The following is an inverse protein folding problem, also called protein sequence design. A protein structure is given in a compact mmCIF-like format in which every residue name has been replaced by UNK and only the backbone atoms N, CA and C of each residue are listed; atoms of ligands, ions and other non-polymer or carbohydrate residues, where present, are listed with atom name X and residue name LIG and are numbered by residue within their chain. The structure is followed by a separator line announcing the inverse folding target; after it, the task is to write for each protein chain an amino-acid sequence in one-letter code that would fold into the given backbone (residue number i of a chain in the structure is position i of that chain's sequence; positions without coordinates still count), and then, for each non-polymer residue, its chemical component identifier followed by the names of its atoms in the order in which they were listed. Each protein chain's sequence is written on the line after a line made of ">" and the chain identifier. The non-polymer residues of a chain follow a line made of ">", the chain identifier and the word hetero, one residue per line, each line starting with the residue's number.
data_IF_487599036224
#
_entry.id   IF_487599036224
#
_cell.length_a   1.000
_cell.length_b   1.000
_cell.length_c   1.000
_cell.angle_alpha   90.00
_cell.angle_beta   90.00
_cell.angle_gamma   90.00
#
_symmetry.space_group_name_H-M   'P 1'
#
loop_
_entity.id
_entity.type
_entity.pdbx_description
1 polymer ?
#
# COMPACT_ATOMS: atom_id res chain seq x y z
N UNK A 1 -1.21 -8.69 35.17
CA UNK A 1 -1.92 -7.71 34.28
C UNK A 1 -1.65 -8.08 32.94
N UNK A 2 -2.40 -9.35 32.36
CA UNK A 2 -1.29 -9.78 31.04
C UNK A 2 -1.82 -8.32 30.01
N UNK A 3 -0.79 -7.80 29.94
CA UNK A 3 -0.48 -6.56 29.05
C UNK A 3 -0.54 -7.26 27.70
N UNK A 4 -1.77 -7.25 27.07
CA UNK A 4 -2.26 -7.43 25.81
C UNK A 4 -1.02 -6.76 25.02
N UNK A 5 -0.23 -7.71 24.19
CA UNK A 5 1.26 -7.53 23.37
C UNK A 5 0.13 -6.26 22.16
N UNK A 6 0.66 -5.45 22.80
CA UNK A 6 0.23 -3.90 22.11
C UNK A 6 0.75 -4.06 20.68
N UNK A 7 0.28 -4.16 19.58
CA UNK A 7 0.75 -4.27 17.96
C UNK A 7 2.05 -3.66 18.31
N UNK A 8 2.77 -4.09 18.39
CA UNK A 8 3.98 -3.39 17.71
C UNK A 8 5.01 -4.37 17.29
N UNK A 9 4.66 -3.96 16.04
CA UNK A 9 5.21 -4.04 14.54
C UNK A 9 4.93 -2.67 13.17
N UNK A 10 4.52 -1.42 14.10
CA UNK A 10 4.69 -0.34 13.32
C UNK A 10 5.82 0.04 12.75
N UNK A 11 7.27 -0.43 12.61
CA UNK A 11 8.04 -0.22 12.18
C UNK A 11 8.78 -0.73 11.09
N UNK A 12 8.02 -1.46 10.75
CA UNK A 12 8.85 -2.62 9.01
C UNK A 12 8.68 -1.68 8.09
N UNK A 13 7.92 -0.84 8.17
CA UNK A 13 7.84 -0.08 6.71
C UNK A 13 8.75 1.12 6.57
N UNK A 14 8.84 0.82 5.07
CA UNK A 14 10.11 2.30 5.07
C UNK A 14 9.11 3.80 5.23
N UNK A 15 10.50 4.66 4.63
CA UNK A 15 9.55 5.95 4.55
C UNK A 15 8.03 6.32 3.57
N UNK A 16 7.21 6.56 3.72
CA UNK A 16 6.07 7.11 2.68
C UNK A 16 5.32 6.05 2.27
N UNK A 17 5.38 4.54 3.72
CA UNK A 17 4.61 3.45 3.75
C UNK A 17 4.03 3.54 4.42
N UNK A 18 2.77 2.88 4.59
CA UNK A 18 1.98 2.14 5.61
C UNK A 18 1.53 0.97 5.61
N UNK A 19 1.38 0.23 6.92
CA UNK A 19 1.37 -1.21 7.06
C UNK A 19 -0.01 -1.77 7.01
N UNK A 20 -0.81 -2.27 6.21
CA UNK A 20 -2.22 -2.63 5.88
C UNK A 20 -2.12 -4.41 6.21
N UNK A 21 -2.95 -4.55 6.92
CA UNK A 21 -2.93 -6.01 7.63
C UNK A 21 -4.20 -6.60 6.60
N UNK A 22 -3.96 -8.02 5.86
CA UNK A 22 -4.80 -8.33 5.35
C UNK A 22 -4.68 -9.98 5.66
N UNK A 23 -5.33 -10.93 5.15
CA UNK A 23 -5.14 -12.33 5.20
C UNK A 23 -5.18 -13.29 3.86
N UNK A 24 -5.97 -12.18 2.62
CA UNK A 24 -6.07 -13.06 1.84
C UNK A 24 -5.23 -11.96 0.32
N UNK A 25 -4.19 -12.09 0.63
CA UNK A 25 -3.02 -11.23 -0.44
C UNK A 25 -2.84 -11.95 -1.15
N UNK A 26 -3.02 -13.45 -1.09
CA UNK A 26 -3.03 -14.33 -2.02
C UNK A 26 -3.99 -14.13 -3.01
N UNK A 27 -5.46 -13.57 -2.99
CA UNK A 27 -6.25 -12.85 -4.19
C UNK A 27 -6.10 -11.69 -3.89
N UNK A 28 -6.10 -10.61 -3.23
CA UNK A 28 -5.57 -9.34 -3.00
C UNK A 28 -4.44 -8.53 -3.36
N UNK A 29 -3.87 -7.77 -4.60
CA UNK A 29 -2.78 -7.35 -4.58
C UNK A 29 -2.48 -6.41 -4.05
N UNK A 30 -1.18 -5.85 -3.31
CA UNK A 30 -0.51 -4.68 -3.48
C UNK A 30 -1.74 -3.51 -3.87
N UNK A 31 -1.36 -3.62 -5.14
CA UNK A 31 -1.77 -2.61 -6.14
C UNK A 31 -3.55 -2.30 -5.89
N UNK A 32 -4.20 -2.66 -4.96
CA UNK A 32 -5.71 -2.51 -4.42
C UNK A 32 -5.39 -0.86 -3.36
N UNK A 33 -4.01 -1.01 -2.90
CA UNK A 33 -3.99 -0.08 -2.00
C UNK A 33 -2.82 1.47 -1.84
N UNK A 34 -1.98 0.71 -3.25
CA UNK A 34 -0.73 1.49 -3.59
C UNK A 34 -1.21 1.76 -5.22
N UNK A 35 -0.61 2.94 -6.01
CA UNK A 35 -0.42 3.15 -7.08
C UNK A 35 1.00 2.53 -7.45
N UNK A 36 1.29 2.48 -8.84
CA UNK A 36 2.76 2.64 -9.36
C UNK A 36 3.18 3.82 -10.43
N UNK A 37 4.22 4.12 -10.74
CA UNK A 37 4.66 4.75 -11.84
C UNK A 37 4.26 4.14 -13.28
N UNK A 38 3.52 2.52 -13.41
CA UNK A 38 2.92 2.22 -14.51
C UNK A 38 1.29 2.37 -14.35
N UNK A 39 1.12 2.29 -13.06
CA UNK A 39 -0.14 2.33 -12.67
C UNK A 39 -0.61 2.65 -11.80
N UNK A 40 -0.62 4.50 -12.11
CA UNK A 40 -0.64 5.50 -10.90
C UNK A 40 -1.81 5.36 -10.21
N UNK A 41 -2.87 4.56 -10.59
CA UNK A 41 -4.53 4.68 -9.68
C UNK A 41 -4.42 3.13 -9.43
N UNK A 42 -4.77 3.16 -7.75
CA UNK A 42 -4.78 2.10 -7.47
C UNK A 42 -5.79 0.84 -7.91
N UNK A 43 -5.82 -0.39 -7.95
CA UNK A 43 -6.71 -1.69 -8.88
C UNK A 43 -8.03 -0.91 -7.73
N UNK A 44 -8.84 -0.85 -8.57
CA UNK A 44 -10.65 -0.85 -8.68
C UNK A 44 -11.22 -2.01 -8.61
N UNK A 45 -12.04 -2.44 -7.68
CA UNK A 45 -13.01 -3.99 -7.61
C UNK A 45 -11.85 -5.01 -7.03
N UNK A 46 -11.25 -4.74 -6.29
CA UNK A 46 -10.52 -5.70 -5.38
C UNK A 46 -11.40 -5.99 -4.04
N UNK A 47 -10.96 -7.16 -3.86
CA UNK A 47 -11.67 -7.93 -2.50
C UNK A 47 -11.24 -7.41 -1.55
N UNK A 48 -12.24 -6.72 -0.16
CA UNK A 48 -12.20 -6.24 0.94
C UNK A 48 -11.08 -7.29 1.67
N UNK A 49 -10.04 -6.42 2.30
CA UNK A 49 -9.26 -6.74 3.64
C UNK A 49 -9.75 -7.71 4.93
N UNK A 50 -10.56 -8.91 5.15
CA UNK A 50 -10.97 -9.90 6.48
C UNK A 50 -9.59 -10.26 7.59
N UNK A 51 -9.74 -9.03 8.34
CA UNK A 51 -8.97 -9.16 9.35
C UNK A 51 -9.61 -9.03 10.64
N UNK A 52 -10.97 -9.62 11.22
CA UNK A 52 -11.50 -9.69 11.99
C UNK A 52 -11.00 -10.51 13.44
N UNK A 53 -11.05 -9.20 14.35
CA UNK A 53 -10.46 -10.26 15.73
C UNK A 53 -11.08 -11.11 16.15
N UNK A 54 -12.29 -10.78 15.85
CA UNK A 54 -13.26 -12.05 16.59
C UNK A 54 -13.78 -13.23 16.16
N UNK A 55 -13.07 -13.71 14.95
CA UNK A 55 -13.84 -14.88 14.19
C UNK A 55 -13.10 -16.15 14.87
N UNK A 56 -11.85 -16.17 15.48
CA UNK A 56 -11.22 -17.51 16.17
C UNK A 56 -10.37 -18.50 15.20
N UNK A 57 -10.58 -17.73 13.11
CA UNK A 57 -9.78 -18.10 12.59
C UNK A 57 -8.66 -17.92 12.82
N UNK A 58 -7.94 -19.03 13.01
CA UNK A 58 -6.38 -18.76 12.99
C UNK A 58 -5.67 -18.39 11.58
N UNK A 59 -5.88 -17.56 11.02
CA UNK A 59 -5.47 -17.09 9.58
C UNK A 59 -4.67 -15.99 10.06
N UNK A 60 -3.50 -15.76 10.77
CA UNK A 60 -2.43 -15.13 10.56
C UNK A 60 -2.34 -13.63 9.74
N UNK A 61 -3.36 -12.59 10.19
CA UNK A 61 -3.62 -11.25 8.95
C UNK A 61 -1.57 -11.26 8.97
N UNK A 62 -0.86 -11.26 7.67
CA UNK A 62 -0.33 -11.00 7.27
C UNK A 62 0.02 -8.99 7.14
N UNK A 63 0.98 -8.42 7.33
CA UNK A 63 1.27 -7.24 7.61
C UNK A 63 2.06 -7.07 6.11
N UNK A 64 1.68 -6.49 5.29
CA UNK A 64 2.11 -5.83 4.45
C UNK A 64 2.26 -3.98 3.97
N UNK A 65 3.56 -3.76 4.01
CA UNK A 65 3.76 -2.02 3.59
C UNK A 65 3.16 -1.80 2.10
N UNK A 66 2.53 -0.70 2.11
CA UNK A 66 2.32 -0.09 0.37
C UNK A 66 2.66 1.19 0.59
N UNK A 67 2.57 1.99 -0.18
CA UNK A 67 2.43 3.54 -0.62
C UNK A 67 1.49 3.68 0.22
N UNK A 68 1.68 5.02 0.86
CA UNK A 68 0.68 6.27 1.18
C UNK A 68 0.04 6.90 0.21
N UNK A 69 -0.69 7.48 0.55
CA UNK A 69 -2.13 7.89 -0.72
C UNK A 69 -1.04 8.64 -1.91
N UNK A 70 -0.26 9.41 -1.24
CA UNK A 70 0.17 10.30 -2.45
C UNK A 70 1.23 10.51 -3.36
N UNK A 71 2.04 9.08 -2.59
CA UNK A 71 2.89 8.38 -3.11
C UNK A 71 2.46 7.08 -4.02
N UNK A 72 3.89 6.86 -5.47
CA UNK A 72 3.47 6.22 -6.00
C UNK A 72 4.80 5.63 -5.87
N UNK A 73 4.92 3.78 -6.31
CA UNK A 73 5.50 2.73 -5.89
C UNK A 73 6.33 3.13 -7.35
N UNK A 74 7.97 3.20 -6.96
CA UNK A 74 9.04 3.18 -8.14
C UNK A 74 9.35 1.47 -8.90
N UNK A 75 10.02 1.96 -9.78
CA UNK A 75 11.02 0.63 -10.42
C UNK A 75 12.25 -0.15 -9.26
N UNK A 76 12.21 0.86 -8.42
CA UNK A 76 13.24 0.34 -7.29
C UNK A 76 12.67 0.07 -5.91
N UNK A 77 11.42 0.41 -5.99
CA UNK A 77 10.36 -0.15 -4.61
C UNK A 77 10.28 0.50 -3.62
N UNK A 78 11.01 1.54 -3.98
CA UNK A 78 10.69 2.79 -3.01
C UNK A 78 8.90 3.92 -2.85
N UNK A 79 8.49 4.22 -2.05
CA UNK A 79 6.98 5.38 -2.37
C UNK A 79 7.85 6.77 -2.17
N UNK A 80 7.51 7.16 -3.81
CA UNK A 80 8.17 9.00 -3.72
C UNK A 80 6.84 9.39 -4.68
N UNK A 81 7.11 10.84 -5.20
CA UNK A 81 5.70 11.64 -5.64
C UNK A 81 5.68 10.91 -6.97
N UNK A 82 4.90 11.51 -7.54
CA UNK A 82 4.67 11.03 -9.39
C UNK A 82 5.47 11.57 -10.25
N UNK A 83 6.20 13.13 -9.30
CA UNK A 83 6.78 13.88 -10.37
C UNK A 83 8.49 12.78 -10.53
N UNK A 84 8.56 12.10 -9.33
CA UNK A 84 10.10 11.42 -9.44
C UNK A 84 9.59 10.17 -10.48
N UNK A 85 8.95 9.73 -11.01
CA UNK A 85 8.00 8.53 -12.07
C UNK A 85 9.25 8.93 -13.24
N UNK A 86 9.81 8.35 -13.98
CA UNK A 86 10.67 7.96 -15.20
C UNK A 86 9.52 8.57 -16.21
N UNK A 87 10.25 9.57 -17.35
CA UNK A 87 9.40 9.93 -18.31
C UNK A 87 8.63 8.87 -19.09
N UNK A 88 7.47 9.33 -19.36
CA UNK A 88 6.60 8.39 -19.97
C UNK A 88 5.69 7.80 -19.35
N UNK A 89 6.07 7.64 -17.82
CA UNK A 89 4.87 6.75 -17.14
C UNK A 89 3.38 8.00 -16.94
N UNK A 90 2.63 7.04 -17.14
CA UNK A 90 0.70 7.53 -17.38
C UNK A 90 0.64 9.07 -15.95
N UNK A 91 1.55 9.65 -15.27
CA UNK A 91 1.09 9.92 -13.87
C UNK A 91 0.85 11.25 -14.33
N UNK A 92 1.08 11.97 -15.23
CA UNK A 92 0.53 13.60 -15.86
C UNK A 92 -0.43 13.97 -15.01
N UNK A 93 -1.68 13.02 -14.84
CA UNK A 93 -3.09 13.45 -14.42
C UNK A 93 -2.89 13.75 -12.74
N UNK A 94 -2.08 13.19 -12.14
CA UNK A 94 -1.65 13.51 -10.98
C UNK A 94 -0.78 14.55 -10.29
N UNK A 95 -0.23 15.44 -11.83
CA UNK A 95 0.83 16.75 -11.53
C UNK A 95 -0.03 17.66 -12.47
N UNK A 96 -1.17 18.29 -11.65
CA UNK A 96 -1.77 19.37 -12.12
C UNK A 96 -0.93 20.88 -11.65
N UNK A 97 -0.09 20.80 -12.14
CA UNK A 97 0.94 21.94 -12.35
C UNK A 97 2.11 22.07 -13.59
N UNK A 98 2.45 21.05 -13.83
CA UNK A 98 3.31 21.12 -14.71
C UNK A 98 2.73 21.16 -16.51
N UNK A 99 2.45 22.99 -16.48
CA UNK A 99 2.11 23.43 -17.63
C UNK A 99 3.39 22.89 -18.48
N UNK A 100 3.56 22.75 -19.55
CA UNK A 100 4.14 22.45 -20.88
C UNK A 100 4.36 23.92 -21.60
#
# INVERSE_FOLDING_TARGET
>A
LLFSKFCLDESSCKANERPVRCNNWASRNKSCDEGSCQSPTPQQNCDDCQCFVEDGSNEACEVKCVCVDETLRQPDGGCRDPSDCPVGSPVDHLLPGRRK
#
